data_IF_137658538084
#
_entry.id   IF_137658538084
#
_cell.length_a   1.000
_cell.length_b   1.000
_cell.length_c   1.000
_cell.angle_alpha   90.00
_cell.angle_beta   90.00
_cell.angle_gamma   90.00
#
_symmetry.space_group_name_H-M   'P 1'
#
loop_
_entity.id
_entity.type
_entity.pdbx_description
1 polymer ?
#
# COMPACT_ATOMS: atom_id res chain seq x y z
N UNK A 1 -26.59 17.75 -11.38
CA UNK A 1 -26.82 17.59 -12.49
C UNK A 1 -25.76 18.00 -13.31
N UNK A 2 -25.87 17.41 -14.27
CA UNK A 2 -24.73 17.92 -15.73
C UNK A 2 -25.15 19.03 -16.24
N UNK A 3 -23.99 19.52 -17.07
CA UNK A 3 -24.55 20.68 -17.28
C UNK A 3 -24.75 20.74 -18.71
N UNK A 4 -25.39 21.24 -19.21
CA UNK A 4 -26.41 21.34 -20.64
C UNK A 4 -25.51 21.19 -21.86
N UNK A 5 -25.30 20.11 -22.55
CA UNK A 5 -24.26 20.08 -23.50
C UNK A 5 -23.19 19.20 -23.46
N UNK A 6 -22.31 18.78 -22.14
CA UNK A 6 -21.43 17.32 -22.24
C UNK A 6 -22.37 16.25 -21.94
N UNK A 7 -22.47 15.19 -22.79
CA UNK A 7 -23.16 13.71 -22.73
C UNK A 7 -21.68 13.79 -21.75
N UNK A 8 -22.29 13.00 -20.55
CA UNK A 8 -21.71 11.81 -19.26
C UNK A 8 -21.74 10.47 -20.28
N UNK A 9 -19.98 10.36 -20.42
CA UNK A 9 -19.93 9.18 -21.03
C UNK A 9 -20.83 7.91 -20.06
N UNK A 10 -21.00 8.17 -19.23
CA UNK A 10 -21.90 6.94 -17.97
C UNK A 10 -22.88 6.22 -19.16
N UNK A 11 -23.67 7.42 -20.04
CA UNK A 11 -24.75 7.32 -20.47
C UNK A 11 -25.00 7.04 -21.77
N UNK A 12 -23.78 6.69 -22.54
CA UNK A 12 -24.13 6.19 -23.76
C UNK A 12 -24.97 4.37 -23.92
N UNK A 13 -26.25 4.54 -23.56
CA UNK A 13 -27.18 3.35 -24.27
C UNK A 13 -27.59 4.32 -25.75
N UNK A 14 -26.73 3.78 -26.13
CA UNK A 14 -27.31 3.76 -27.88
C UNK A 14 -28.26 2.42 -27.67
N UNK A 15 -29.16 2.32 -28.40
CA UNK A 15 -29.65 1.09 -28.55
C UNK A 15 -29.67 0.47 -29.95
N UNK A 16 -28.68 -0.23 -29.40
CA UNK A 16 -28.25 -1.67 -30.29
C UNK A 16 -28.40 -3.08 -30.40
N UNK A 17 -29.01 -3.33 -31.86
CA UNK A 17 -30.17 -4.13 -32.06
C UNK A 17 -29.60 -5.84 -31.62
N UNK A 18 -28.49 -5.63 -31.21
CA UNK A 18 -27.79 -7.08 -31.32
C UNK A 18 -27.18 -7.50 -29.51
N UNK A 19 -28.22 -6.81 -28.74
CA UNK A 19 -28.09 -7.02 -26.98
C UNK A 19 -26.59 -7.73 -26.42
N UNK A 20 -25.82 -7.32 -26.70
CA UNK A 20 -24.40 -7.32 -26.41
C UNK A 20 -24.32 -6.36 -25.17
N UNK A 21 -23.35 -7.90 -24.40
CA UNK A 21 -23.11 -7.08 -23.33
C UNK A 21 -22.08 -5.72 -22.70
N UNK A 22 -22.42 -4.76 -23.52
CA UNK A 22 -21.41 -3.68 -23.55
C UNK A 22 -21.07 -3.04 -22.69
N UNK A 23 -19.39 -3.31 -22.24
CA UNK A 23 -18.49 -2.60 -21.23
C UNK A 23 -19.12 -3.65 -20.09
N UNK A 24 -19.18 -4.82 -20.50
CA UNK A 24 -19.64 -5.91 -18.77
C UNK A 24 -20.45 -5.46 -18.14
N UNK A 25 -21.25 -5.17 -18.04
CA UNK A 25 -22.59 -4.23 -17.10
C UNK A 25 -23.60 -5.00 -16.49
N UNK A 26 -23.91 -5.39 -17.68
CA UNK A 26 -25.51 -6.69 -17.01
C UNK A 26 -24.35 -7.94 -16.07
N UNK A 27 -24.95 -8.15 -15.25
CA UNK A 27 -24.71 -9.48 -14.44
C UNK A 27 -24.45 -10.71 -15.02
N UNK A 28 -23.04 -11.47 -15.10
CA UNK A 28 -23.36 -12.52 -15.98
C UNK A 28 -22.47 -13.29 -14.86
N UNK A 29 -22.65 -14.77 -14.97
CA UNK A 29 -21.97 -15.38 -13.95
C UNK A 29 -21.96 -17.04 -14.91
N UNK A 30 -20.56 -17.13 -15.04
CA UNK A 30 -20.13 -18.55 -15.92
C UNK A 30 -19.87 -19.47 -15.09
N UNK A 31 -20.38 -21.26 -15.09
CA UNK A 31 -19.92 -21.90 -14.03
C UNK A 31 -18.00 -22.29 -14.83
N UNK A 32 -17.39 -22.25 -13.90
CA UNK A 32 -15.46 -22.70 -14.47
C UNK A 32 -15.49 -23.74 -13.79
N UNK A 33 -16.23 -24.36 -12.79
CA UNK A 33 -15.57 -25.32 -11.58
C UNK A 33 -14.63 -26.77 -12.30
N UNK A 34 -15.44 -27.06 -13.61
CA UNK A 34 -14.45 -28.08 -14.26
C UNK A 34 -12.53 -27.81 -14.94
N UNK A 35 -13.06 -26.85 -15.01
CA UNK A 35 -11.82 -26.05 -15.64
C UNK A 35 -10.76 -25.95 -14.96
N UNK A 36 -11.33 -24.75 -13.86
CA UNK A 36 -10.34 -24.93 -12.44
C UNK A 36 -10.04 -26.12 -11.72
N UNK A 37 -11.09 -27.49 -11.63
CA UNK A 37 -10.70 -28.33 -11.06
C UNK A 37 -9.41 -29.16 -12.12
N UNK A 38 -9.73 -29.15 -12.96
CA UNK A 38 -8.76 -29.87 -13.92
C UNK A 38 -7.19 -29.04 -13.84
N UNK A 39 -7.33 -28.25 -14.17
CA UNK A 39 -6.14 -27.17 -14.03
C UNK A 39 -5.20 -26.95 -12.51
N UNK A 40 -6.05 -27.46 -11.49
CA UNK A 40 -5.45 -27.78 -10.31
C UNK A 40 -4.78 -29.05 -9.96
N UNK A 41 -5.86 -30.12 -10.69
CA UNK A 41 -5.00 -31.73 -10.96
C UNK A 41 -4.13 -31.46 -11.34
N UNK A 42 -4.18 -31.06 -12.58
CA UNK A 42 -2.70 -31.32 -13.19
C UNK A 42 -1.27 -30.05 -12.62
N UNK A 43 -1.88 -29.06 -12.22
CA UNK A 43 -0.97 -28.46 -11.34
C UNK A 43 -0.30 -29.30 -10.36
N UNK A 44 -0.72 -30.20 -9.73
CA UNK A 44 0.04 -30.72 -8.31
C UNK A 44 0.45 -32.16 -9.03
N UNK A 45 0.10 -32.59 -10.02
CA UNK A 45 0.93 -33.78 -11.04
C UNK A 45 1.76 -33.34 -11.77
N UNK A 46 2.17 -32.39 -11.73
CA UNK A 46 3.45 -32.01 -12.52
C UNK A 46 4.84 -32.01 -11.09
N UNK A 47 5.53 -31.59 -11.57
CA UNK A 47 6.80 -31.42 -11.01
C UNK A 47 7.14 -30.34 -9.60
N UNK A 48 6.01 -30.62 -8.56
CA UNK A 48 5.96 -29.86 -7.30
C UNK A 48 6.98 -29.74 -6.61
N UNK A 49 7.70 -31.33 -6.20
CA UNK A 49 8.59 -31.37 -5.81
C UNK A 49 10.46 -31.62 -5.96
N UNK A 50 10.68 -31.34 -4.96
CA UNK A 50 12.72 -30.98 -5.53
C UNK A 50 13.11 -31.69 -6.40
N UNK A 51 13.59 -31.71 -6.52
CA UNK A 51 14.80 -32.90 -8.60
C UNK A 51 15.83 -33.37 -6.88
N UNK A 52 16.57 -32.97 -5.98
CA UNK A 52 16.99 -33.45 -5.21
C UNK A 52 16.27 -33.86 -3.74
N UNK A 53 17.13 -34.95 -2.93
CA UNK A 53 16.73 -34.88 -1.88
C UNK A 53 15.94 -36.27 -1.14
N UNK A 54 15.28 -35.94 -0.14
CA UNK A 54 13.85 -37.74 -0.01
C UNK A 54 12.55 -37.24 -0.61
N UNK A 55 12.46 -36.28 -1.25
CA UNK A 55 11.02 -35.98 -1.84
C UNK A 55 11.38 -35.96 -3.48
N UNK A 56 12.85 -37.13 -3.94
CA UNK A 56 12.73 -36.85 -5.39
C UNK A 56 12.28 -37.76 -5.98
N UNK A 57 11.66 -38.54 -5.95
CA UNK A 57 11.25 -39.78 -5.96
C UNK A 57 9.62 -39.91 -5.40
N UNK A 58 8.74 -39.01 -5.36
CA UNK A 58 7.22 -38.89 -5.00
C UNK A 58 6.33 -39.07 -6.02
N UNK A 59 5.11 -39.90 -6.40
CA UNK A 59 4.35 -40.13 -7.64
C UNK A 59 3.22 -39.54 -7.00
N UNK A 60 2.52 -39.49 -7.39
CA UNK A 60 0.65 -38.63 -7.30
C UNK A 60 0.27 -39.58 -7.83
N UNK A 61 -0.41 -40.64 -7.25
CA UNK A 61 -1.62 -41.73 -7.97
C UNK A 61 -2.53 -41.09 -8.14
N UNK A 62 -3.45 -40.63 -7.08
CA UNK A 62 -4.66 -39.72 -7.82
C UNK A 62 -4.90 -38.43 -7.09
N UNK A 63 -5.05 -37.50 -7.65
CA UNK A 63 -5.47 -36.22 -7.49
C UNK A 63 -6.96 -35.94 -7.98
N UNK A 64 -7.74 -35.54 -6.61
CA UNK A 64 -9.73 -35.55 -7.01
C UNK A 64 -9.67 -34.07 -6.44
N UNK A 65 -10.45 -32.70 -6.90
CA UNK A 65 -11.43 -31.14 -6.65
C UNK A 65 -12.60 -31.72 -6.67
N UNK A 66 -12.91 -31.31 -5.78
CA UNK A 66 -14.50 -30.98 -5.61
C UNK A 66 -14.85 -30.03 -5.44
N UNK A 67 -15.84 -29.40 -5.46
CA UNK A 67 -16.87 -28.05 -5.50
C UNK A 67 -16.80 -27.06 -6.28
N UNK A 68 -16.75 -26.01 -6.18
CA UNK A 68 -17.60 -25.04 -7.52
C UNK A 68 -16.51 -24.36 -7.42
N UNK A 69 -16.45 -23.50 -8.98
CA UNK A 69 -15.79 -22.10 -9.25
C UNK A 69 -17.12 -21.41 -10.02
N UNK A 70 -16.76 -20.27 -10.22
CA UNK A 70 -17.82 -19.37 -11.08
C UNK A 70 -17.11 -18.08 -10.94
N UNK A 71 -17.01 -17.47 -12.67
CA UNK A 71 -16.70 -16.37 -12.89
C UNK A 71 -18.02 -15.42 -12.92
N UNK A 72 -17.52 -14.43 -12.16
CA UNK A 72 -18.55 -13.26 -12.09
C UNK A 72 -18.36 -11.96 -12.41
N UNK A 73 -19.28 -10.88 -13.19
CA UNK A 73 -18.77 -9.69 -14.17
C UNK A 73 -19.81 -8.80 -13.45
N UNK A 74 -19.53 -7.99 -12.36
CA UNK A 74 -20.31 -6.99 -12.03
C UNK A 74 -19.46 -5.60 -12.07
N UNK A 75 -20.10 -4.46 -12.55
CA UNK A 75 -19.87 -2.88 -12.61
C UNK A 75 -18.12 -2.78 -13.14
N UNK A 76 -18.13 -3.68 -14.30
CA UNK A 76 -16.93 -3.62 -15.53
C UNK A 76 -15.76 -4.67 -14.25
N UNK A 77 -16.16 -5.15 -13.40
CA UNK A 77 -15.13 -6.04 -12.06
C UNK A 77 -15.70 -7.54 -12.83
N UNK A 78 -14.58 -8.50 -13.24
CA UNK A 78 -14.61 -10.10 -13.33
C UNK A 78 -13.73 -10.27 -12.25
N UNK A 79 -14.64 -11.55 -11.75
CA UNK A 79 -14.12 -11.81 -10.50
C UNK A 79 -14.27 -13.43 -10.44
N UNK A 80 -13.25 -14.35 -9.57
CA UNK A 80 -13.74 -15.78 -9.82
C UNK A 80 -14.09 -16.05 -8.21
N UNK A 81 -15.40 -16.73 -7.79
CA UNK A 81 -15.30 -17.20 -6.61
C UNK A 81 -15.34 -18.49 -6.93
N UNK A 82 -14.79 -19.38 -5.43
CA UNK A 82 -14.35 -20.60 -5.71
C UNK A 82 -14.40 -21.24 -4.70
N UNK A 83 -15.07 -22.34 -4.24
CA UNK A 83 -15.00 -23.28 -2.71
C UNK A 83 -14.67 -24.84 -2.95
N UNK A 84 -13.48 -24.68 -2.76
CA UNK A 84 -13.09 -26.57 -3.23
C UNK A 84 -12.40 -27.28 -2.19
N UNK A 85 -12.77 -28.40 -2.41
CA UNK A 85 -11.93 -29.76 -1.29
C UNK A 85 -11.16 -30.60 -2.00
N UNK A 86 -9.74 -30.51 -2.07
CA UNK A 86 -8.92 -31.54 -2.82
C UNK A 86 -8.72 -32.47 -2.29
N UNK A 87 -8.37 -33.52 -2.63
CA UNK A 87 -8.09 -35.06 -2.53
C UNK A 87 -6.53 -35.53 -3.42
N UNK A 88 -5.57 -36.07 -2.35
CA UNK A 88 -4.66 -36.30 -2.91
C UNK A 88 -3.80 -37.49 -2.79
N UNK A 89 -3.41 -38.80 -3.34
CA UNK A 89 -2.75 -40.39 -2.79
C UNK A 89 -1.27 -39.44 -3.27
N UNK A 90 -0.62 -39.77 -2.26
CA UNK A 90 0.68 -39.55 -2.73
C UNK A 90 1.68 -41.15 -2.62
N UNK A 91 2.51 -41.68 -3.45
CA UNK A 91 3.47 -42.97 -3.20
C UNK A 91 5.22 -42.70 -3.18
N UNK A 92 5.69 -42.63 -2.60
CA UNK A 92 7.31 -42.20 -3.17
C UNK A 92 8.16 -43.40 -2.29
N UNK A 93 9.77 -43.21 -2.93
CA UNK A 93 10.51 -44.14 -2.60
C UNK A 93 11.54 -43.32 -2.50
N UNK A 94 12.25 -43.87 -0.75
CA UNK A 94 13.53 -43.23 -0.73
C UNK A 94 15.05 -44.12 -1.46
N UNK A 95 15.09 -43.60 -2.28
CA UNK A 95 16.62 -44.62 -2.64
C UNK A 95 17.97 -43.75 -2.15
N UNK A 96 18.85 -45.29 -1.89
CA UNK A 96 20.05 -45.00 -0.39
C UNK A 96 21.25 -44.18 -1.98
N UNK A 97 22.59 -44.21 -1.29
CA UNK A 97 23.27 -43.88 -2.51
C UNK A 97 23.64 -44.88 -3.50
N UNK A 98 23.55 -46.41 -3.35
CA UNK A 98 23.86 -47.31 -4.20
C UNK A 98 22.96 -47.60 -5.00
N UNK A 99 21.81 -46.05 -5.33
CA UNK A 99 20.44 -46.75 -6.01
C UNK A 99 20.14 -47.58 -6.05
N UNK A 100 19.62 -48.02 -4.62
CA UNK A 100 18.96 -48.86 -3.90
C UNK A 100 17.47 -48.39 -3.19
N UNK A 101 16.22 -48.72 -3.40
CA UNK A 101 14.92 -48.43 -2.69
C UNK A 101 15.28 -48.95 -1.29
N UNK A 102 15.59 -47.90 -0.11
CA UNK A 102 15.90 -48.02 0.89
C UNK A 102 14.46 -47.96 1.71
N UNK A 103 13.75 -47.23 1.77
CA UNK A 103 12.45 -47.13 1.97
C UNK A 103 11.36 -46.68 0.94
N UNK A 104 9.86 -47.48 1.92
CA UNK A 104 8.43 -47.02 0.65
C UNK A 104 7.88 -46.31 1.33
N UNK A 105 6.98 -45.19 1.24
CA UNK A 105 6.29 -44.89 1.93
C UNK A 105 4.98 -44.59 1.13
N UNK A 106 3.59 -44.51 1.74
CA UNK A 106 2.47 -43.99 0.64
C UNK A 106 1.31 -42.85 2.11
N UNK A 107 0.66 -42.03 1.33
CA UNK A 107 -0.37 -41.47 1.90
C UNK A 107 -1.41 -40.76 1.25
N UNK A 108 -1.90 -39.74 2.29
CA UNK A 108 -2.73 -38.77 1.69
C UNK A 108 -2.66 -37.78 2.22
N UNK A 109 -2.97 -36.67 1.04
CA UNK A 109 -3.43 -35.46 1.71
C UNK A 109 -4.74 -34.81 1.46
N UNK A 110 -5.19 -33.80 2.27
CA UNK A 110 -6.50 -33.57 1.74
C UNK A 110 -6.49 -31.96 2.33
N UNK A 111 -7.05 -31.05 1.01
CA UNK A 111 -7.38 -29.51 1.31
C UNK A 111 -8.56 -29.37 1.52
N UNK A 112 -9.09 -29.33 3.06
CA UNK A 112 -11.01 -29.40 3.05
C UNK A 112 -11.38 -28.53 2.47
N UNK A 113 -10.80 -26.62 2.87
CA UNK A 113 -11.08 -25.54 2.26
C UNK A 113 -10.14 -24.59 1.24
N UNK A 114 -10.07 -24.78 -0.01
CA UNK A 114 -9.67 -23.97 -0.98
C UNK A 114 -10.36 -23.00 -1.58
N UNK A 115 -10.41 -21.68 -0.99
CA UNK A 115 -11.06 -20.60 -1.03
C UNK A 115 -10.56 -19.59 -1.17
N UNK A 116 -11.50 -18.38 -1.05
CA UNK A 116 -10.23 -17.02 -1.42
C UNK A 116 -9.67 -16.16 -0.14
N UNK A 117 -10.47 -16.85 0.55
CA UNK A 117 -10.05 -16.10 1.84
C UNK A 117 -8.85 -17.78 3.01
N UNK A 118 -9.02 -18.99 2.60
CA UNK A 118 -8.16 -19.88 2.70
C UNK A 118 -6.74 -19.57 2.23
N UNK A 119 -7.04 -18.95 1.21
CA UNK A 119 -5.78 -19.37 0.29
C UNK A 119 -3.97 -18.44 1.09
N UNK A 120 -4.34 -17.66 1.53
CA UNK A 120 -2.99 -17.12 2.17
C UNK A 120 -2.85 -18.17 3.66
N UNK A 121 -3.71 -18.80 4.39
CA UNK A 121 -3.59 -20.36 5.09
C UNK A 121 -4.06 -21.38 4.87
N UNK A 122 -3.58 -22.12 4.12
CA UNK A 122 -4.19 -23.46 3.43
C UNK A 122 -3.69 -24.45 4.24
N UNK A 123 -5.29 -24.80 5.13
CA UNK A 123 -5.57 -25.71 5.99
C UNK A 123 -5.65 -27.10 4.94
N UNK A 124 -4.24 -27.90 5.33
CA UNK A 124 -3.96 -29.36 4.96
C UNK A 124 -3.50 -30.78 5.78
N UNK A 125 -4.48 -31.49 6.12
CA UNK A 125 -4.54 -32.72 6.47
C UNK A 125 -3.78 -33.76 5.89
N UNK A 126 -2.84 -34.16 6.92
CA UNK A 126 -2.06 -35.10 6.27
C UNK A 126 -2.17 -36.42 7.06
N UNK A 127 -1.98 -37.42 6.01
CA UNK A 127 -2.44 -38.92 6.58
C UNK A 127 -1.24 -40.06 5.89
N UNK A 128 -0.40 -40.73 6.50
CA UNK A 128 0.49 -41.42 6.39
C UNK A 128 0.42 -43.16 6.83
N UNK A 129 0.49 -43.95 6.28
CA UNK A 129 0.07 -45.35 6.83
C UNK A 129 1.24 -45.72 6.57
N UNK A 130 3.01 -45.31 6.31
CA UNK A 130 4.11 -45.61 7.18
C UNK A 130 4.96 -44.75 8.64
N UNK A 131 4.21 -44.45 9.09
CA UNK A 131 4.39 -43.34 10.29
C UNK A 131 6.01 -44.10 11.43
N UNK A 132 6.61 -42.62 10.95
CA UNK A 132 8.10 -42.74 11.33
C UNK A 132 8.85 -43.10 10.75
N UNK A 133 8.78 -43.36 9.06
CA UNK A 133 9.46 -43.58 8.28
C UNK A 133 9.73 -41.84 7.98
N UNK A 134 11.26 -41.76 7.68
CA UNK A 134 12.28 -40.46 7.07
C UNK A 134 11.44 -39.97 6.09
N UNK A 135 10.86 -40.61 4.81
CA UNK A 135 10.41 -39.94 3.70
C UNK A 135 8.58 -39.77 4.11
N UNK A 136 7.96 -40.35 5.41
CA UNK A 136 6.87 -39.95 5.64
C UNK A 136 6.84 -37.99 6.63
N UNK A 137 8.19 -38.35 7.53
CA UNK A 137 8.17 -37.15 8.10
C UNK A 137 8.67 -35.90 7.09
N UNK A 138 9.52 -36.14 6.02
CA UNK A 138 9.69 -35.23 4.67
C UNK A 138 8.55 -34.85 4.13
N UNK A 139 7.46 -35.98 4.04
CA UNK A 139 6.56 -35.48 3.07
C UNK A 139 4.95 -34.57 3.73
N UNK A 140 5.08 -34.85 5.19
CA UNK A 140 4.94 -34.21 6.23
C UNK A 140 4.87 -32.44 6.23
N UNK A 141 6.37 -32.46 6.49
CA UNK A 141 6.99 -31.08 6.49
C UNK A 141 7.34 -30.05 4.90
N UNK A 142 7.57 -30.51 4.28
CA UNK A 142 8.10 -30.40 3.04
C UNK A 142 7.29 -30.80 1.65
N UNK A 143 6.98 -31.61 1.67
CA UNK A 143 6.08 -31.89 1.11
C UNK A 143 4.62 -31.49 0.79
N UNK A 144 3.97 -31.14 2.14
CA UNK A 144 2.78 -30.28 2.62
C UNK A 144 3.10 -29.10 1.95
N UNK A 145 4.41 -28.02 2.42
CA UNK A 145 5.05 -27.09 2.06
C UNK A 145 4.81 -27.06 0.35
N UNK A 146 5.24 -27.81 -0.59
CA UNK A 146 5.36 -27.96 -2.10
C UNK A 146 4.21 -28.16 -2.53
N UNK A 147 2.96 -28.76 -1.50
CA UNK A 147 1.36 -28.83 -2.16
C UNK A 147 0.74 -27.74 -1.87
N UNK A 148 1.39 -27.16 -0.84
CA UNK A 148 0.54 -25.98 -0.38
C UNK A 148 0.67 -24.49 -1.93
N UNK A 149 2.08 -24.86 -2.01
CA UNK A 149 2.76 -23.62 -2.53
C UNK A 149 2.55 -23.67 -4.30
N UNK A 150 2.26 -25.20 -4.52
CA UNK A 150 1.80 -25.02 -6.63
C UNK A 150 -0.10 -25.14 -5.95
N UNK A 151 -0.29 -25.04 -4.87
CA UNK A 151 -2.23 -24.74 -5.24
C UNK A 151 -2.22 -23.28 -5.59
N UNK A 152 -1.46 -22.59 -4.04
CA UNK A 152 -1.85 -21.26 -4.16
C UNK A 152 -0.76 -20.49 -5.67
N UNK A 153 0.12 -21.20 -5.92
CA UNK A 153 0.63 -20.71 -7.31
C UNK A 153 -0.36 -20.95 -8.41
N UNK A 154 -1.03 -21.68 -8.39
CA UNK A 154 -2.27 -22.15 -9.45
C UNK A 154 -3.52 -21.55 -9.17
N UNK A 155 -4.11 -21.27 -8.12
CA UNK A 155 -4.81 -20.43 -7.83
C UNK A 155 -4.99 -18.96 -7.77
N UNK A 156 -3.56 -18.14 -7.75
CA UNK A 156 -3.50 -17.18 -8.42
C UNK A 156 -3.19 -16.30 -9.24
N UNK A 157 -2.79 -17.74 -10.12
CA UNK A 157 -2.71 -18.29 -11.73
C UNK A 157 -3.72 -17.76 -12.87
N UNK A 158 -4.53 -18.63 -12.29
CA UNK A 158 -6.13 -18.56 -12.65
C UNK A 158 -7.23 -17.53 -12.74
N UNK A 159 -7.01 -16.43 -11.35
CA UNK A 159 -7.30 -15.40 -10.92
C UNK A 159 -6.92 -14.01 -12.16
N UNK A 160 -5.68 -14.57 -11.88
CA UNK A 160 -4.81 -13.85 -12.98
C UNK A 160 -5.43 -13.51 -14.50
N UNK A 161 -5.20 -14.48 -14.81
CA UNK A 161 -6.28 -15.08 -16.37
C UNK A 161 -7.48 -14.53 -16.41
N UNK A 162 -8.49 -14.57 -15.49
CA UNK A 162 -9.99 -14.27 -15.47
C UNK A 162 -9.73 -12.56 -14.98
N UNK A 163 -8.71 -12.28 -14.82
CA UNK A 163 -8.60 -10.87 -14.73
C UNK A 163 -8.61 -9.98 -16.17
N UNK A 164 -7.16 -11.14 -17.03
CA UNK A 164 -6.80 -10.62 -18.53
C UNK A 164 -7.60 -10.63 -19.30
N UNK A 165 -8.64 -11.85 -19.19
CA UNK A 165 -9.22 -12.07 -20.34
C UNK A 165 -10.92 -11.37 -20.18
N UNK A 166 -11.01 -10.37 -19.13
CA UNK A 166 -12.13 -9.35 -18.62
C UNK A 166 -11.48 -8.27 -19.23
N UNK A 167 -10.30 -7.86 -19.13
CA UNK A 167 -9.22 -6.47 -19.37
C UNK A 167 -9.17 -6.70 -21.11
N UNK A 168 -9.22 -8.02 -21.53
CA UNK A 168 -9.17 -8.05 -23.40
C UNK A 168 -10.40 -7.15 -23.76
N UNK A 169 -11.80 -8.10 -22.92
CA UNK A 169 -13.30 -8.10 -23.55
C UNK A 169 -13.44 -6.82 -23.46
N UNK A 170 -12.43 -5.55 -23.19
CA UNK A 170 -12.45 -4.23 -23.03
C UNK A 170 -12.91 -3.75 -24.25
N UNK A 171 -13.64 -2.51 -25.03
CA UNK A 171 -13.35 -1.85 -25.84
C UNK A 171 -11.70 -0.72 -25.75
N UNK A 172 -11.24 -0.81 -27.09
CA UNK A 172 -10.26 0.24 -26.74
C UNK A 172 -11.09 1.58 -26.71
N UNK A 173 -10.19 2.79 -26.31
CA UNK A 173 -11.14 3.98 -26.65
C UNK A 173 -10.57 4.17 -28.09
N UNK A 174 -11.70 5.08 -28.73
CA UNK A 174 -11.61 5.57 -30.20
C UNK A 174 -10.07 6.52 -30.32
N UNK A 175 -9.30 6.42 -30.80
CA UNK A 175 -8.68 7.59 -31.24
C UNK A 175 -8.92 8.54 -32.12
N UNK A 176 -8.76 9.96 -31.58
CA UNK A 176 -8.18 11.25 -32.38
C UNK A 176 -9.78 11.76 -33.04
N UNK A 177 -10.21 12.55 -32.93
CA UNK A 177 -10.61 14.06 -33.66
C UNK A 177 -11.29 14.13 -33.96
N UNK A 178 -12.93 14.83 -33.98
CA UNK A 178 -13.01 16.22 -33.97
C UNK A 178 -14.06 17.24 -34.08
N UNK A 179 -14.19 18.34 -33.73
CA UNK A 179 -14.62 18.78 -33.46
C UNK A 179 -16.16 18.78 -34.37
N UNK A 180 -17.64 19.27 -33.49
CA UNK A 180 -18.74 18.68 -33.94
C UNK A 180 -19.33 20.77 -34.12
N UNK A 181 -19.39 20.96 -35.38
CA UNK A 181 -19.88 22.14 -36.17
C UNK A 181 -21.40 22.21 -35.38
N UNK A 182 -21.81 22.96 -34.78
CA UNK A 182 -23.42 22.64 -34.50
C UNK A 182 -24.48 22.91 -35.99
N UNK A 183 -25.64 22.80 -36.06
CA UNK A 183 -26.46 23.51 -37.28
C UNK A 183 -27.25 23.90 -36.50
N UNK A 184 -26.98 25.74 -36.70
CA UNK A 184 -28.16 26.71 -35.41
C UNK A 184 -29.91 26.53 -36.65
N UNK A 185 -30.59 26.53 -35.64
CA UNK A 185 -32.19 26.82 -35.97
C UNK A 185 -32.61 28.06 -34.80
N UNK A 186 -33.28 29.01 -35.83
CA UNK A 186 -32.99 30.31 -35.10
C UNK A 186 -34.44 30.22 -34.04
N UNK A 187 -34.34 31.15 -33.05
CA UNK A 187 -35.46 31.28 -32.31
C UNK A 187 -35.71 33.24 -32.92
N UNK A 188 -36.80 33.66 -32.88
CA UNK A 188 -36.84 35.23 -32.92
C UNK A 188 -36.41 35.84 -31.78
N UNK A 189 -36.13 36.95 -31.87
CA UNK A 189 -35.87 38.16 -31.11
C UNK A 189 -37.61 38.92 -30.61
N UNK A 190 -36.82 39.55 -29.29
CA UNK A 190 -37.88 41.06 -29.14
C UNK A 190 -36.82 42.20 -29.31
N UNK A 191 -37.45 43.41 -30.06
CA UNK A 191 -36.48 44.92 -30.06
C UNK A 191 -36.22 45.55 -29.20
N UNK A 192 -34.91 46.06 -29.46
CA UNK A 192 -34.55 47.05 -28.45
C UNK A 192 -34.91 48.37 -28.26
N UNK A 193 -34.87 48.40 -26.71
CA UNK A 193 -35.20 49.88 -26.27
C UNK A 193 -34.16 51.00 -26.49
N UNK A 194 -33.95 51.92 -26.82
CA UNK A 194 -33.05 52.95 -27.08
C UNK A 194 -32.35 54.05 -25.91
N UNK A 195 -31.42 54.15 -26.12
CA UNK A 195 -30.50 54.67 -24.92
C UNK A 195 -29.51 54.94 -25.92
N UNK A 196 -29.71 56.78 -25.66
CA UNK A 196 -28.43 57.72 -25.79
C UNK A 196 -27.55 57.50 -26.25
N UNK A 197 -26.50 58.61 -27.26
CA UNK A 197 -25.04 58.42 -27.45
C UNK A 197 -23.95 58.87 -25.84
N UNK A 198 -22.86 58.26 -26.50
CA UNK A 198 -21.67 58.65 -25.75
C UNK A 198 -21.08 59.45 -26.73
N UNK A 199 -20.06 60.20 -26.05
CA UNK A 199 -19.18 61.27 -26.75
C UNK A 199 -18.02 60.36 -26.70
N UNK A 200 -17.47 60.46 -28.30
CA UNK A 200 -16.00 60.50 -28.74
C UNK A 200 -14.94 60.00 -28.14
N UNK A 201 -13.61 59.85 -29.35
CA UNK A 201 -12.44 59.00 -28.62
C UNK A 201 -11.82 59.79 -29.00
N UNK A 202 -10.78 59.87 -28.87
CA UNK A 202 -9.06 60.16 -29.44
C UNK A 202 -8.07 59.18 -29.03
N UNK A 203 -7.27 59.24 -29.74
CA UNK A 203 -6.20 58.01 -30.43
C UNK A 203 -4.92 58.87 -30.49
N UNK A 204 -3.56 58.73 -30.38
CA UNK A 204 -3.08 57.46 -29.06
C UNK A 204 -1.97 58.27 -29.36
N UNK A 205 -0.88 56.91 -28.55
CA UNK A 205 0.55 57.50 -28.23
C UNK A 205 1.52 56.44 -27.67
N UNK A 206 2.49 55.87 -28.37
CA UNK A 206 3.77 55.07 -28.22
C UNK A 206 3.81 53.98 -27.25
N UNK A 207 4.36 53.05 -27.70
CA UNK A 207 5.45 51.83 -26.81
C UNK A 207 6.19 52.21 -25.84
N UNK A 208 6.82 52.15 -24.63
CA UNK A 208 8.16 51.27 -24.38
C UNK A 208 7.89 49.78 -24.03
N UNK A 209 9.75 49.72 -23.74
CA UNK A 209 10.07 49.00 -24.21
C UNK A 209 10.09 47.48 -23.04
N UNK A 210 10.19 46.33 -22.97
CA UNK A 210 10.71 45.32 -21.97
C UNK A 210 11.24 45.30 -21.45
N UNK A 211 11.50 45.25 -19.75
CA UNK A 211 11.94 44.98 -18.87
C UNK A 211 13.16 43.96 -18.91
N UNK A 212 14.61 44.38 -18.94
CA UNK A 212 15.87 43.10 -18.88
C UNK A 212 15.70 41.98 -18.09
N UNK A 213 16.46 40.62 -17.78
CA UNK A 213 16.57 39.37 -17.57
C UNK A 213 16.76 39.72 -15.88
N UNK A 214 15.85 38.99 -14.83
CA UNK A 214 16.22 39.06 -13.53
C UNK A 214 17.73 38.27 -13.52
N UNK A 215 19.03 38.75 -12.86
CA UNK A 215 20.03 37.99 -12.45
C UNK A 215 20.07 36.44 -11.65
N UNK A 216 20.68 35.58 -12.06
CA UNK A 216 20.81 34.11 -11.11
C UNK A 216 20.63 34.21 -9.61
N UNK A 217 20.08 33.55 -9.09
CA UNK A 217 19.84 33.39 -7.51
C UNK A 217 20.96 33.30 -6.97
N UNK A 218 21.09 34.27 -5.72
CA UNK A 218 22.37 34.13 -5.01
C UNK A 218 22.10 32.53 -3.91
N UNK A 219 23.37 32.03 -3.54
CA UNK A 219 23.11 31.05 -2.48
C UNK A 219 22.22 31.70 -1.74
N UNK A 220 21.23 31.01 -0.79
CA UNK A 220 20.41 31.24 0.16
C UNK A 220 21.59 31.05 1.39
N UNK A 221 21.71 32.01 1.85
CA UNK A 221 22.52 32.14 3.65
C UNK A 221 21.07 32.51 4.80
N UNK A 222 21.34 30.97 5.58
CA UNK A 222 20.12 30.89 6.66
C UNK A 222 19.50 31.81 7.25
N UNK A 223 18.28 32.60 6.80
CA UNK A 223 17.87 33.04 7.52
C UNK A 223 17.46 32.90 9.05
N UNK A 224 17.86 34.19 10.23
CA UNK A 224 18.00 34.16 11.34
C UNK A 224 16.71 34.05 12.08
N UNK A 225 16.09 33.34 12.15
CA UNK A 225 14.56 32.91 12.30
C UNK A 225 14.83 31.72 13.35
N UNK A 226 15.79 31.50 14.21
CA UNK A 226 15.53 30.48 15.13
C UNK A 226 14.19 30.81 16.34
N UNK A 227 13.28 30.59 15.84
CA UNK A 227 12.12 30.65 16.90
C UNK A 227 12.11 29.18 16.99
N UNK A 228 12.84 28.78 18.20
CA UNK A 228 13.10 27.57 18.54
C UNK A 228 11.93 26.50 19.18
N UNK A 229 11.77 26.23 17.62
CA UNK A 229 9.87 25.16 18.15
C UNK A 229 10.13 23.97 18.80
N UNK A 230 9.63 23.92 19.87
CA UNK A 230 9.49 23.16 20.81
C UNK A 230 9.31 21.54 20.16
N UNK A 231 10.19 20.91 20.33
CA UNK A 231 10.32 19.43 20.44
C UNK A 231 8.76 18.53 20.29
N UNK A 232 8.13 17.74 19.35
CA UNK A 232 6.66 17.63 20.10
C UNK A 232 6.26 16.93 20.94
N UNK A 233 5.23 16.60 21.50
CA UNK A 233 5.22 16.30 23.46
C UNK A 233 5.40 15.35 23.40
N UNK A 234 5.11 13.65 22.24
CA UNK A 234 5.61 12.71 22.01
C UNK A 234 7.11 12.68 22.28
N UNK A 235 7.75 13.25 21.03
CA UNK A 235 9.10 13.24 20.95
C UNK A 235 9.79 13.93 22.68
N UNK A 236 9.40 14.70 23.30
CA UNK A 236 9.99 14.68 24.65
C UNK A 236 9.55 14.36 25.53
N UNK A 237 8.71 12.97 25.84
CA UNK A 237 8.59 12.08 26.17
C UNK A 237 9.46 11.21 26.30
N UNK A 238 9.20 10.54 25.06
CA UNK A 238 10.62 9.28 24.41
C UNK A 238 12.24 10.01 25.37
N UNK A 239 12.28 10.75 24.68
CA UNK A 239 13.58 12.05 25.29
C UNK A 239 13.88 11.50 26.88
N UNK A 240 12.88 11.71 27.43
CA UNK A 240 13.03 12.18 28.69
C UNK A 240 12.66 10.51 29.62
N UNK A 241 11.81 9.49 28.60
CA UNK A 241 12.37 8.07 29.00
C UNK A 241 13.55 7.64 28.54
N UNK A 242 13.99 7.97 27.72
CA UNK A 242 15.51 7.73 27.06
C UNK A 242 16.69 8.33 28.19
N UNK A 243 16.51 9.67 28.69
CA UNK A 243 17.03 9.71 29.89
C UNK A 243 16.79 9.08 31.50
N UNK A 244 15.99 8.64 31.53
CA UNK A 244 15.33 8.34 32.88
C UNK A 244 16.29 6.46 32.76
N UNK A 245 15.93 5.89 31.88
CA UNK A 245 16.38 4.63 31.51
C UNK A 245 16.94 4.12 30.35
N UNK A 246 18.43 4.73 30.28
CA UNK A 246 19.39 4.89 29.69
C UNK A 246 20.10 3.70 29.22
N UNK A 247 20.12 2.66 29.91
CA UNK A 247 20.78 1.36 29.88
C UNK A 247 19.45 0.15 29.31
N UNK A 248 18.37 0.34 29.67
CA UNK A 248 17.06 -0.72 29.53
C UNK A 248 16.46 -0.11 27.59
N UNK A 249 16.20 0.80 27.37
CA UNK A 249 15.99 1.45 26.03
C UNK A 249 16.29 1.08 24.76
N UNK A 250 15.82 0.08 24.22
CA UNK A 250 16.83 -0.31 23.25
C UNK A 250 16.31 -0.07 21.95
N UNK A 251 15.24 0.85 21.64
CA UNK A 251 14.55 1.18 20.31
C UNK A 251 14.01 2.48 20.92
N UNK A 252 14.26 3.34 19.62
CA UNK A 252 13.64 5.10 19.99
C UNK A 252 12.45 4.88 18.77
N UNK A 253 11.14 5.17 19.00
CA UNK A 253 10.08 4.98 18.16
C UNK A 253 9.84 6.64 18.16
N UNK A 254 10.19 7.51 16.77
CA UNK A 254 10.02 8.38 16.59
C UNK A 254 9.15 8.75 15.69
N UNK A 255 8.26 7.74 14.50
CA UNK A 255 7.77 7.81 13.59
C UNK A 255 6.28 8.48 13.29
N UNK A 256 5.88 9.11 12.70
CA UNK A 256 5.03 9.95 12.10
C UNK A 256 4.57 10.67 13.30
N UNK A 257 5.81 11.67 14.39
CA UNK A 257 5.79 12.73 15.49
C UNK A 257 5.78 14.35 14.59
N UNK A 258 5.73 13.97 13.14
CA UNK A 258 6.07 15.81 12.45
C UNK A 258 7.46 16.17 12.80
N UNK A 259 8.86 15.37 13.65
CA UNK A 259 9.76 15.75 13.49
C UNK A 259 10.49 16.27 12.35
N UNK A 260 11.04 17.67 12.60
CA UNK A 260 11.46 18.61 11.28
C UNK A 260 13.38 18.40 12.11
N UNK A 261 14.02 19.35 11.28
CA UNK A 261 15.44 19.51 11.04
C UNK A 261 15.70 20.36 12.52
N UNK A 262 15.25 21.30 13.05
CA UNK A 262 15.63 21.90 13.86
C UNK A 262 15.46 20.66 15.42
N UNK A 263 14.61 19.57 15.42
CA UNK A 263 14.28 18.80 16.53
C UNK A 263 15.57 17.74 16.85
N UNK A 264 16.39 17.27 15.25
CA UNK A 264 17.10 16.60 15.72
C UNK A 264 18.41 16.96 16.63
N UNK A 265 18.47 18.65 16.87
CA UNK A 265 19.31 19.11 17.88
C UNK A 265 18.94 18.03 19.63
N UNK A 266 17.68 18.05 19.92
CA UNK A 266 17.43 17.87 21.29
C UNK A 266 17.62 16.49 20.58
N UNK A 267 17.53 15.75 19.53
CA UNK A 267 17.63 13.96 20.06
C UNK A 267 19.32 13.70 19.87
N UNK A 268 20.00 14.34 19.56
CA UNK A 268 21.77 13.84 18.95
C UNK A 268 22.14 14.34 20.45
N UNK A 269 21.83 15.35 20.81
CA UNK A 269 22.11 15.93 22.31
C UNK A 269 21.85 14.52 23.15
N UNK A 270 19.98 14.70 23.15
CA UNK A 270 20.34 12.86 23.85
C UNK A 270 21.01 11.87 23.89
N UNK A 271 21.06 11.42 22.83
CA UNK A 271 22.22 10.01 22.43
C UNK A 271 23.85 10.26 22.26
N UNK A 272 24.26 11.49 22.75
CA UNK A 272 25.55 11.81 23.23
C UNK A 272 25.84 11.70 24.48
N UNK A 273 24.75 11.39 25.34
CA UNK A 273 25.12 11.27 26.91
C UNK A 273 26.28 9.99 26.54
N UNK A 274 26.89 9.69 27.24
CA UNK A 274 27.36 8.49 27.55
C UNK A 274 26.67 7.58 28.08
N UNK A 275 25.72 7.56 29.15
CA UNK A 275 24.69 6.87 29.64
C UNK A 275 24.34 6.09 28.55
N UNK A 276 24.08 6.55 27.13
CA UNK A 276 22.87 6.24 26.11
C UNK A 276 23.71 5.42 25.29
N UNK A 277 24.16 3.77 26.22
CA UNK A 277 25.42 3.09 25.65
C UNK A 277 23.91 1.43 24.87
N UNK A 278 22.82 1.79 25.23
CA UNK A 278 21.57 0.70 24.73
C UNK A 278 21.04 0.86 23.36
N UNK A 279 21.22 2.20 22.95
CA UNK A 279 20.04 2.39 21.67
C UNK A 279 20.66 1.58 20.76
N UNK A 280 19.64 0.28 20.04
CA UNK A 280 20.15 -0.04 18.55
C UNK A 280 18.98 -0.24 17.53
N UNK A 281 18.20 0.69 18.20
CA UNK A 281 17.02 0.88 16.96
C UNK A 281 16.64 2.35 16.70
N UNK A 282 16.64 3.23 15.90
CA UNK A 282 16.11 4.50 15.85
C UNK A 282 14.98 4.56 14.75
N UNK A 283 13.72 4.79 14.84
CA UNK A 283 12.79 4.69 14.02
C UNK A 283 11.97 6.39 13.97
N UNK A 284 12.62 6.84 12.58
CA UNK A 284 12.11 8.43 11.95
C UNK A 284 11.54 8.36 10.79
N UNK A 285 10.80 7.64 11.02
CA UNK A 285 10.23 7.31 9.34
C UNK A 285 8.40 8.31 9.63
N UNK A 286 8.53 8.56 8.35
CA UNK A 286 7.34 9.42 7.71
C UNK A 286 7.39 10.90 9.14
N UNK A 287 8.67 11.55 8.59
CA UNK A 287 8.68 12.74 9.61
C UNK A 287 8.63 13.55 8.60
N UNK A 288 9.31 14.93 8.85
CA UNK A 288 9.46 16.16 7.92
C UNK A 288 10.96 16.62 8.11
N UNK A 289 11.70 15.64 8.07
CA UNK A 289 13.20 15.47 7.52
C UNK A 289 13.51 16.24 6.74
N UNK A 290 14.55 17.04 6.67
CA UNK A 290 15.08 17.36 4.84
C UNK A 290 16.79 16.61 4.49
N UNK A 291 17.33 17.16 3.23
CA UNK A 291 18.75 16.65 3.31
C UNK A 291 19.54 17.26 4.61
N UNK A 292 18.99 18.59 4.98
CA UNK A 292 20.20 19.13 5.86
C UNK A 292 19.78 18.73 7.24
N UNK A 293 18.76 18.28 7.27
CA UNK A 293 18.69 17.41 8.98
C UNK A 293 19.24 16.12 8.75
N UNK A 294 19.06 15.08 7.76
CA UNK A 294 19.55 13.92 7.55
C UNK A 294 21.00 14.39 7.64
N UNK A 295 21.51 15.38 6.68
CA UNK A 295 23.13 15.38 6.89
C UNK A 295 23.77 15.41 7.93
N UNK A 296 23.03 16.19 9.22
CA UNK A 296 23.31 16.63 10.35
C UNK A 296 23.61 15.70 11.45
N UNK A 297 22.73 14.75 10.89
CA UNK A 297 22.28 13.52 11.73
C UNK A 297 23.08 12.12 11.51
N UNK A 298 23.27 12.40 9.89
CA UNK A 298 24.45 11.43 9.46
C UNK A 298 25.67 11.28 10.08
N UNK A 299 26.04 13.02 9.76
CA UNK A 299 27.30 13.25 10.43
C UNK A 299 27.98 12.88 12.30
N UNK A 300 26.72 13.02 12.47
CA UNK A 300 26.79 13.33 14.12
C UNK A 300 27.29 11.22 14.30
N UNK A 301 26.67 10.98 13.51
CA UNK A 301 26.65 9.21 13.89
C UNK A 301 27.79 8.77 13.04
N UNK A 302 28.52 9.36 12.57
CA UNK A 302 29.90 9.38 11.68
C UNK A 302 30.90 9.46 12.75
N UNK A 303 30.68 11.11 13.58
CA UNK A 303 31.35 10.93 14.43
C UNK A 303 31.41 10.33 15.98
N UNK A 304 30.64 9.03 15.92
CA UNK A 304 31.12 8.16 16.88
C UNK A 304 29.49 8.59 18.27
N UNK A 305 28.64 9.70 17.02
CA UNK A 305 27.32 9.15 18.29
C UNK A 305 26.12 8.20 18.22
N UNK A 306 25.95 7.67 19.37
CA UNK A 306 24.76 6.52 19.72
C UNK A 306 25.87 5.18 18.77
N UNK A 307 26.90 4.45 19.07
CA UNK A 307 27.68 3.83 18.87
C UNK A 307 27.04 2.47 18.94
N UNK A 308 26.19 1.67 19.84
CA UNK A 308 25.28 0.70 19.87
C UNK A 308 24.33 0.71 18.33
N UNK A 309 24.17 1.53 17.90
CA UNK A 309 22.91 2.14 16.85
C UNK A 309 23.30 1.37 15.46
N UNK A 310 22.36 -0.10 14.89
CA UNK A 310 22.53 -0.76 14.31
C UNK A 310 21.49 -0.39 13.41
N UNK A 311 20.56 0.21 13.36
CA UNK A 311 19.21 0.31 12.71
C UNK A 311 18.44 1.94 12.88
N UNK A 312 18.86 2.37 11.64
CA UNK A 312 18.14 3.39 11.52
C UNK A 312 17.43 3.42 10.67
N UNK A 313 15.63 4.18 10.79
CA UNK A 313 14.80 4.05 9.58
C UNK A 313 13.97 5.47 8.93
N UNK A 314 14.58 5.96 8.02
CA UNK A 314 14.39 7.25 7.30
C UNK A 314 13.42 7.10 6.13
N UNK A 315 12.72 6.40 5.93
CA UNK A 315 11.54 6.92 4.82
C UNK A 315 10.57 7.07 5.42
N UNK A 316 9.88 7.85 4.10
CA UNK A 316 8.72 8.93 4.53
C UNK A 316 8.99 10.21 4.95
N UNK A 317 10.33 10.95 4.54
CA UNK A 317 10.74 11.85 4.63
C UNK A 317 10.96 12.68 3.74
N UNK A 318 11.19 14.42 3.81
CA UNK A 318 11.63 14.98 2.71
C UNK A 318 12.74 15.00 2.52
N UNK A 319 13.57 13.95 1.77
CA UNK A 319 14.59 13.58 1.38
C UNK A 319 15.18 13.33 0.45
N UNK A 320 15.85 14.22 -0.84
CA UNK A 320 16.13 14.00 -2.11
C UNK A 320 17.12 12.54 -2.62
N UNK A 321 17.39 11.97 -3.39
CA UNK A 321 18.06 11.10 -3.79
C UNK A 321 19.66 11.44 -3.65
N UNK A 322 20.06 12.82 -3.40
CA UNK A 322 21.60 13.39 -3.04
C UNK A 322 21.61 13.10 -1.57
N UNK A 323 20.17 13.54 -0.75
CA UNK A 323 20.07 13.51 0.74
C UNK A 323 20.31 12.18 0.84
N UNK A 324 19.85 10.88 0.67
CA UNK A 324 19.90 9.84 0.45
C UNK A 324 21.13 9.11 0.30
N UNK A 325 21.96 9.50 -0.54
CA UNK A 325 23.32 9.23 -0.78
C UNK A 325 24.06 9.76 0.29
N UNK A 326 23.80 10.37 1.06
CA UNK A 326 25.33 10.91 2.30
C UNK A 326 24.88 9.39 2.87
N UNK A 327 24.20 8.30 3.37
CA UNK A 327 24.04 7.47 3.53
C UNK A 327 25.37 6.14 3.46
N UNK A 328 25.81 6.64 1.90
CA UNK A 328 26.93 5.69 1.44
C UNK A 328 28.31 6.17 2.09
N UNK A 329 28.41 7.57 2.75
CA UNK A 329 29.60 7.75 3.14
C UNK A 329 29.51 7.40 4.83
N UNK A 330 28.66 7.49 5.34
CA UNK A 330 28.23 6.89 7.02
C UNK A 330 28.48 5.42 6.77
N UNK A 331 28.37 3.92 5.63
CA UNK A 331 28.19 2.66 5.46
C UNK A 331 29.87 2.57 5.43
N UNK A 332 30.65 3.90 4.93
CA UNK A 332 32.63 3.84 4.89
C UNK A 332 32.73 3.71 6.69
N UNK A 333 32.28 4.80 7.15
CA UNK A 333 32.45 4.75 8.90
C UNK A 333 32.08 3.53 9.96
N UNK A 334 30.74 3.68 9.65
CA UNK A 334 29.39 2.85 10.23
C UNK A 334 29.46 1.65 9.49
N UNK A 335 30.35 0.56 9.29
CA UNK A 335 29.75 -0.24 8.18
C UNK A 335 28.31 -1.06 9.21
N UNK A 336 28.49 -1.37 10.21
CA UNK A 336 27.74 -1.80 11.13
C UNK A 336 26.27 -1.63 11.06
N UNK A 337 26.18 0.20 10.70
CA UNK A 337 24.74 0.71 10.72
C UNK A 337 24.04 0.55 9.68
N UNK A 338 22.60 0.12 9.54
CA UNK A 338 21.94 0.07 8.37
C UNK A 338 21.06 0.73 8.87
N UNK A 339 21.44 1.97 7.55
CA UNK A 339 20.34 2.87 7.57
C UNK A 339 19.19 2.49 6.19
N UNK A 340 17.94 2.40 6.13
CA UNK A 340 17.16 1.93 5.56
C UNK A 340 15.93 3.39 5.19
N UNK A 341 15.77 3.44 3.73
CA UNK A 341 15.03 4.37 3.41
C UNK A 341 13.50 3.95 2.69
N UNK A 342 13.08 2.70 3.04
CA UNK A 342 12.14 2.09 2.67
C UNK A 342 10.90 2.79 3.47
N UNK A 343 9.86 3.01 2.41
CA UNK A 343 8.33 4.27 2.95
C UNK A 343 7.57 3.43 3.82
N UNK A 344 8.00 2.45 5.00
CA UNK A 344 7.21 1.61 5.44
C UNK A 344 7.33 1.65 7.18
N UNK A 345 6.50 1.64 7.95
CA UNK A 345 6.06 2.10 9.61
C UNK A 345 7.18 0.42 9.65
N UNK A 346 8.21 0.38 10.57
CA UNK A 346 8.56 -0.88 11.17
C UNK A 346 7.39 -1.38 12.24
N UNK A 347 6.80 -2.53 12.14
CA UNK A 347 5.74 -3.13 12.97
C UNK A 347 4.55 -2.67 13.05
N UNK A 348 3.84 -1.30 11.95
CA UNK A 348 2.79 -1.20 11.81
C UNK A 348 2.12 -1.72 12.22
N UNK A 349 1.10 -1.59 12.74
CA UNK A 349 0.14 -2.73 13.18
C UNK A 349 -1.44 -1.83 13.27
N UNK A 350 -2.30 -2.36 12.48
CA UNK A 350 -3.57 -1.82 11.73
C UNK A 350 -4.43 -1.30 13.41
N UNK A 351 -4.68 -0.05 13.61
CA UNK A 351 -5.50 0.21 14.74
C UNK A 351 -6.99 0.13 14.62
N UNK A 352 -8.30 0.67 13.18
CA UNK A 352 -9.38 0.95 12.56
C UNK A 352 -9.05 0.82 11.18
N UNK A 353 -10.21 0.75 10.67
CA UNK A 353 -10.35 0.77 9.08
C UNK A 353 -11.55 1.61 8.73
N UNK A 354 -11.39 2.43 7.76
CA UNK A 354 -11.78 3.39 6.91
C UNK A 354 -13.14 2.99 6.26
N UNK A 355 -14.13 3.29 7.22
CA UNK A 355 -15.67 2.59 6.20
C UNK A 355 -15.96 3.91 5.10
N UNK A 356 -17.06 4.58 5.38
CA UNK A 356 -17.69 5.39 3.93
C UNK A 356 -16.59 6.41 4.36
N UNK A 357 -16.47 7.26 3.16
CA UNK A 357 -15.72 8.43 3.37
C UNK A 357 -16.63 9.41 2.40
N UNK A 358 -17.12 10.63 3.38
CA UNK A 358 -17.88 11.44 1.77
C UNK A 358 -17.76 12.48 1.14
N UNK A 359 -18.58 12.35 0.21
CA UNK A 359 -18.09 13.75 -0.99
C UNK A 359 -17.75 15.22 -0.34
N UNK A 360 -16.77 16.02 -0.56
CA UNK A 360 -16.32 17.00 -0.50
C UNK A 360 -15.90 17.23 1.15
N UNK A 361 -15.54 15.66 2.05
CA UNK A 361 -15.45 15.75 2.65
C UNK A 361 -13.72 16.56 3.51
N UNK A 362 -13.12 16.53 4.55
CA UNK A 362 -11.70 16.98 5.08
C UNK A 362 -10.95 15.10 4.49
N UNK A 363 -11.56 14.32 4.60
CA UNK A 363 -10.83 12.97 4.72
C UNK A 363 -10.53 12.51 3.18
N UNK A 364 -11.85 12.56 1.98
CA UNK A 364 -12.17 12.51 0.70
C UNK A 364 -10.45 13.75 0.03
N UNK A 365 -10.74 14.64 0.55
CA UNK A 365 -9.32 16.04 0.37
C UNK A 365 -8.31 15.56 0.64
N UNK A 366 -7.81 15.09 2.00
CA UNK A 366 -6.97 13.84 2.20
C UNK A 366 -6.43 12.41 1.50
N UNK A 367 -7.43 12.47 0.80
CA UNK A 367 -7.21 11.10 -0.21
C UNK A 367 -7.72 9.61 0.62
N UNK A 368 -7.95 9.89 1.81
CA UNK A 368 -8.83 8.33 2.28
C UNK A 368 -9.75 7.88 1.62
N UNK A 369 -9.80 6.53 1.63
CA UNK A 369 -10.26 5.79 0.54
C UNK A 369 -11.39 4.64 1.97
N UNK A 370 -12.26 4.11 1.64
CA UNK A 370 -12.88 3.44 1.92
C UNK A 370 -11.99 2.51 2.15
N UNK A 371 -11.90 1.20 3.24
CA UNK A 371 -10.91 -0.03 3.38
C UNK A 371 -9.67 0.19 3.90
N UNK A 372 -9.48 1.35 3.76
CA UNK A 372 -7.90 2.04 4.32
C UNK A 372 -8.11 1.07 6.00
N UNK A 373 -6.76 0.84 6.34
CA UNK A 373 -6.52 0.60 7.36
C UNK A 373 -5.28 1.53 8.04
N UNK A 374 -6.10 1.98 8.98
CA UNK A 374 -5.41 2.80 9.48
C UNK A 374 -4.07 2.57 10.37
N UNK A 375 -2.94 2.59 10.69
CA UNK A 375 -1.61 2.21 11.42
C UNK A 375 -0.82 2.84 11.93
N UNK A 376 -1.22 5.00 11.91
CA UNK A 376 -1.01 5.86 12.21
C UNK A 376 -1.59 7.05 12.27
N UNK A 377 -1.83 7.69 13.43
CA UNK A 377 -3.09 8.96 13.10
C UNK A 377 -2.11 9.84 13.95
N UNK A 378 -1.55 10.89 13.63
CA UNK A 378 -1.00 11.76 14.19
C UNK A 378 0.05 11.02 15.23
N UNK A 379 0.25 11.26 16.61
CA UNK A 379 0.89 10.38 17.22
C UNK A 379 0.34 9.24 17.94
N UNK A 380 -0.88 9.04 17.38
CA UNK A 380 -0.98 7.41 17.83
C UNK A 380 -1.13 6.68 17.17
N UNK A 381 -0.46 5.53 17.32
CA UNK A 381 -0.20 4.44 16.83
C UNK A 381 -0.79 3.07 17.93
N UNK A 382 -0.14 1.67 17.46
CA UNK A 382 -1.23 0.68 18.15
C UNK A 382 -0.80 0.41 19.34
N UNK A 383 0.51 1.00 19.93
CA UNK A 383 0.88 0.24 21.52
C UNK A 383 0.10 1.74 22.48
N UNK A 384 -0.43 2.73 21.94
CA UNK A 384 -1.44 3.65 22.76
C UNK A 384 -2.90 3.51 22.40
N UNK A 385 -3.04 2.80 21.40
CA UNK A 385 -4.64 2.62 20.55
C UNK A 385 -6.03 2.11 21.71
N UNK A 386 -7.05 3.04 22.41
CA UNK A 386 -7.65 2.29 22.91
C UNK A 386 -9.01 2.12 21.77
N UNK A 387 -8.97 2.78 20.86
CA UNK A 387 -10.25 2.77 20.34
C UNK A 387 -10.33 4.18 19.80
N UNK A 388 -11.79 4.34 18.40
CA UNK A 388 -11.39 5.68 17.95
C UNK A 388 -12.29 6.90 18.65
N UNK A 389 -13.02 6.82 19.85
CA UNK A 389 -13.22 7.38 20.47
C UNK A 389 -12.31 8.17 21.84
N UNK A 390 -11.56 7.18 22.15
CA UNK A 390 -10.72 7.59 23.05
C UNK A 390 -9.04 7.98 22.66
N UNK A 391 -8.63 7.33 21.71
CA UNK A 391 -7.34 7.93 20.90
C UNK A 391 -7.52 8.76 19.73
N UNK A 392 -8.48 9.20 18.49
CA UNK A 392 -8.57 9.44 17.51
C UNK A 392 -9.15 10.72 17.84
N UNK A 393 -10.39 10.50 18.35
CA UNK A 393 -11.51 12.14 18.41
C UNK A 393 -10.93 13.12 19.20
N UNK A 394 -9.87 12.85 20.36
CA UNK A 394 -9.58 13.78 20.97
C UNK A 394 -8.34 14.83 19.74
N UNK A 395 -7.56 13.73 19.55
CA UNK A 395 -6.56 14.26 18.25
C UNK A 395 -7.27 15.15 17.50
N UNK A 396 -7.80 14.42 16.64
CA UNK A 396 -9.27 15.32 15.78
C UNK A 396 -9.50 16.69 16.14
N UNK A 397 -10.17 16.77 17.78
CA UNK A 397 -10.51 17.70 18.51
C UNK A 397 -9.38 19.24 18.65
N UNK A 398 -7.98 18.54 19.04
CA UNK A 398 -7.08 19.47 19.26
C UNK A 398 -6.20 20.13 18.29
N UNK A 399 -7.13 19.16 16.68
CA UNK A 399 -5.76 19.42 15.67
C UNK A 399 -6.86 20.42 14.43
N UNK A 400 -8.01 20.82 14.95
CA UNK A 400 -9.12 21.68 13.72
C UNK A 400 -8.43 22.49 12.89
N UNK A 401 -8.16 22.56 12.00
CA UNK A 401 -7.49 23.58 10.91
C UNK A 401 -5.99 22.95 10.71
N UNK A 402 -5.38 22.62 11.60
CA UNK A 402 -4.14 21.71 11.54
C UNK A 402 -4.11 20.69 10.56
N UNK A 403 -2.92 20.39 9.74
CA UNK A 403 -2.74 19.20 9.06
C UNK A 403 -2.36 17.78 10.18
N UNK A 404 -2.94 16.71 10.87
CA UNK A 404 -2.30 15.53 10.71
C UNK A 404 -1.89 14.66 10.14
N UNK A 405 -0.98 13.67 9.84
CA UNK A 405 -0.28 13.26 9.55
C UNK A 405 -0.65 12.22 9.45
N UNK A 406 -1.33 10.90 8.63
CA UNK A 406 -1.95 9.79 8.76
C UNK A 406 -1.36 8.65 7.47
N UNK A 407 -0.73 7.82 8.65
CA UNK A 407 -0.72 6.55 7.55
C UNK A 407 -1.20 5.41 7.41
N UNK A 408 -1.98 4.87 6.68
CA UNK A 408 -2.55 4.08 6.06
C UNK A 408 -2.00 2.76 5.12
N UNK A 409 -2.63 1.63 5.39
CA UNK A 409 -2.16 0.33 4.35
C UNK A 409 -3.47 0.62 3.42
N UNK A 410 -3.13 0.83 2.21
CA UNK A 410 -3.73 0.42 1.05
C UNK A 410 -3.94 -0.45 0.56
N UNK A 411 -5.08 -1.17 0.04
CA UNK A 411 -4.31 -2.39 -0.97
C UNK A 411 -4.73 -1.73 -2.65
N UNK A 412 -3.76 -1.78 -3.48
CA UNK A 412 -4.32 -1.64 -4.65
C UNK A 412 -4.88 -2.60 -5.26
N UNK A 413 -6.02 -2.02 -6.04
CA UNK A 413 -6.57 -2.74 -7.13
C UNK A 413 -5.90 -3.03 -8.56
N UNK A 414 -4.75 -2.18 -8.34
CA UNK A 414 -4.58 -2.57 -9.83
C UNK A 414 -2.88 -3.57 -9.90
N UNK A 415 -2.50 -3.35 -8.75
CA UNK A 415 -1.41 -4.35 -8.53
C UNK A 415 -1.77 -5.19 -7.34
N UNK A 416 -2.48 -5.27 -7.05
CA UNK A 416 -2.40 -6.50 -5.64
C UNK A 416 -1.77 -6.07 -4.46
N UNK A 417 -0.46 -5.31 -4.71
CA UNK A 417 0.48 -4.99 -3.91
C UNK A 417 -0.50 -4.25 -2.55
N UNK A 418 -0.12 -4.78 -1.08
CA UNK A 418 -0.29 -3.61 -0.04
C UNK A 418 1.03 -2.47 0.03
N UNK A 419 -0.05 -1.50 0.03
CA UNK A 419 0.99 0.11 0.22
C UNK A 419 0.57 0.76 1.48
N UNK A 420 2.20 0.83 1.98
CA UNK A 420 1.91 2.08 2.78
C UNK A 420 1.63 3.35 2.70
N UNK A 421 0.56 4.26 2.52
CA UNK A 421 0.73 5.79 2.40
C UNK A 421 0.86 6.81 3.46
N UNK A 422 1.51 7.64 3.53
CA UNK A 422 1.42 9.06 4.30
C UNK A 422 0.37 9.82 3.40
N UNK A 423 -0.68 10.01 4.28
CA UNK A 423 -1.26 10.98 3.89
C UNK A 423 -1.67 12.70 5.01
N UNK A 424 -2.20 13.77 4.59
CA UNK A 424 -2.13 14.52 5.75
C UNK A 424 -3.47 15.22 5.26
N UNK A 425 -4.16 15.10 6.87
CA UNK A 425 -5.62 15.18 7.38
C UNK A 425 -5.87 16.46 7.68
N UNK A 426 -6.74 17.48 7.18
CA UNK A 426 -7.00 18.62 8.10
C UNK A 426 -8.38 18.55 8.64
N UNK A 427 -8.86 18.01 9.37
CA UNK A 427 -9.73 18.45 10.63
C UNK A 427 -10.31 19.87 10.39
N UNK A 428 -11.56 19.77 9.84
CA UNK A 428 -12.55 21.36 9.60
C UNK A 428 -13.66 20.81 9.54
N UNK A 429 -14.85 21.91 9.34
CA UNK A 429 -16.45 22.00 9.43
C UNK A 429 -16.07 22.00 8.34
N UNK A 430 -17.62 21.20 7.70
CA UNK A 430 -17.63 21.03 6.13
C UNK A 430 -19.16 20.67 6.14
N UNK A 431 -19.65 20.10 4.92
CA UNK A 431 -20.97 20.42 4.56
C UNK A 431 -21.90 19.06 5.08
N UNK A 432 -21.31 18.39 5.97
CA UNK A 432 -21.78 17.35 6.54
C UNK A 432 -21.13 17.14 8.36
N UNK A 433 -21.21 16.28 8.52
CA UNK A 433 -21.41 15.64 10.24
C UNK A 433 -20.04 15.50 10.61
N UNK A 434 -19.69 16.11 11.75
CA UNK A 434 -18.08 16.04 12.37
C UNK A 434 -16.94 16.99 11.57
N UNK A 435 -16.13 16.50 11.60
CA UNK A 435 -14.92 17.25 11.57
C UNK A 435 -13.80 16.50 10.49
N UNK A 436 -14.09 15.65 10.04
CA UNK A 436 -13.53 14.80 8.93
C UNK A 436 -14.18 14.40 8.13
N UNK A 437 -15.11 13.54 8.12
CA UNK A 437 -16.15 13.18 6.94
C UNK A 437 -15.55 11.72 6.65
N UNK A 438 -15.53 11.12 7.55
CA UNK A 438 -15.13 9.57 7.18
C UNK A 438 -15.72 8.80 8.20
N UNK A 439 -16.49 7.85 8.53
CA UNK A 439 -16.58 6.18 9.21
C UNK A 439 -15.25 5.76 9.60
N UNK A 440 -14.54 5.19 10.89
CA UNK A 440 -13.49 4.85 11.34
C UNK A 440 -14.71 3.95 12.16
N UNK A 441 -13.97 2.58 12.01
CA UNK A 441 -14.48 1.05 12.57
C UNK A 441 -13.60 0.56 13.77
#
# INVERSE_FOLDING_TARGET
MALLGEGDERWIVKERADGANCNNWHWTTKDVSAHVKEQLNEAVKGNIFPADGPLSNIEIKSCETTGEASVNNRKARTFIIYQLEMKLKWKGDLVGEDGATKESASGSLRLPDVSAESLDDLEVEFETQSRGSALSEAMRKQGVSCVKAAVVAKMKELQAEVTAEAARQKPLPAAGGRMYATPSVPVPMPQPISVGPAPAATAPAALPTAPPPKPPPKQLEPSEDDDEELPPLKMREVLKQLRNNPSTTRALKLSNLAVSDVHLRALLEALSHSQVSGVEEIDLTFNKLTDAGVHVLLKALAGGTALELTKLYLGGNKVSVAGMALSQSLKQQRPDLLVTWHEQLPGGKSMCTVGTVYAASPAMQAGLCQGDSIIAFGPVQADGYKGVSESIVPVVKASVGKPIDVIVVRMSDKDQQVKQLQLTLTPQKWSGAGLLGCILK
#
